data_IF_968853840506
#
_entry.id   IF_968853840506
#
_cell.length_a   1.000
_cell.length_b   1.000
_cell.length_c   1.000
_cell.angle_alpha   90.00
_cell.angle_beta   90.00
_cell.angle_gamma   90.00
#
_symmetry.space_group_name_H-M   'P 1'
#
loop_
_entity.id
_entity.type
_entity.pdbx_description
1 polymer ?
#
# COMPACT_ATOMS: atom_id res chain seq x y z
N UNK A 1 -91.60 9.80 -10.96
CA UNK A 1 -91.31 8.69 -11.03
C UNK A 1 -89.62 8.21 -11.43
N UNK A 2 -88.99 8.84 -10.63
CA UNK A 2 -88.28 8.50 -9.92
C UNK A 2 -86.67 8.48 -10.39
N UNK A 3 -85.83 9.54 -10.58
CA UNK A 3 -84.29 9.27 -11.24
C UNK A 3 -83.04 9.01 -10.25
N UNK A 4 -83.51 7.73 -9.42
CA UNK A 4 -82.49 7.13 -8.49
C UNK A 4 -82.04 5.51 -8.49
N UNK A 5 -81.87 5.08 -10.23
CA UNK A 5 -81.26 3.66 -9.94
C UNK A 5 -80.15 4.00 -11.28
N UNK A 6 -79.00 5.19 -11.45
CA UNK A 6 -78.35 4.95 -12.70
C UNK A 6 -76.74 5.59 -11.98
N UNK A 7 -76.49 5.19 -10.71
CA UNK A 7 -75.62 6.04 -9.88
C UNK A 7 -74.70 4.78 -9.04
N UNK A 8 -74.93 3.16 -9.19
CA UNK A 8 -73.67 2.33 -8.95
C UNK A 8 -72.65 1.59 -9.58
N UNK A 9 -72.06 2.25 -10.58
CA UNK A 9 -70.77 1.85 -11.37
C UNK A 9 -69.58 1.97 -10.75
N UNK A 10 -68.56 0.73 -10.25
CA UNK A 10 -67.73 0.86 -10.33
C UNK A 10 -66.74 1.74 -9.33
N UNK A 11 -66.33 1.39 -7.96
CA UNK A 11 -64.79 1.26 -7.71
C UNK A 11 -64.31 0.60 -7.36
N UNK A 12 -63.35 0.24 -8.44
CA UNK A 12 -62.22 -0.75 -8.67
C UNK A 12 -61.31 -0.52 -7.27
N UNK A 13 -61.02 -1.28 -6.27
CA UNK A 13 -60.03 -1.09 -5.30
C UNK A 13 -58.71 -0.97 -6.42
N UNK A 14 -58.01 -0.23 -6.95
CA UNK A 14 -56.72 0.00 -6.86
C UNK A 14 -55.96 -0.55 -5.94
N UNK A 15 -55.12 -1.61 -6.39
CA UNK A 15 -54.52 -2.29 -5.31
C UNK A 15 -53.16 -1.66 -5.28
N UNK A 16 -52.63 -0.68 -4.26
CA UNK A 16 -51.50 -0.14 -3.81
C UNK A 16 -50.18 -1.23 -3.74
N UNK A 17 -49.63 -1.91 -4.94
CA UNK A 17 -48.51 -2.38 -4.73
C UNK A 17 -46.98 -1.79 -3.97
N UNK A 18 -47.19 -1.80 -2.59
CA UNK A 18 -46.17 -1.64 -1.61
C UNK A 18 -44.89 -2.47 -2.24
N UNK A 19 -44.09 -1.76 -3.44
CA UNK A 19 -42.99 -2.32 -3.43
C UNK A 19 -42.03 -2.32 -2.19
N UNK A 20 -41.47 -3.41 -1.05
CA UNK A 20 -40.36 -3.60 -0.44
C UNK A 20 -39.17 -3.88 -1.08
N UNK A 21 -38.80 -2.64 -0.83
CA UNK A 21 -37.42 -2.76 -1.73
C UNK A 21 -36.39 -2.53 -0.52
N UNK A 22 -36.33 -4.41 -0.62
CA UNK A 22 -35.09 -4.93 -0.05
C UNK A 22 -33.67 -4.61 0.36
N UNK A 23 -33.99 -3.53 1.40
CA UNK A 23 -32.51 -3.08 1.60
C UNK A 23 -31.76 -4.55 1.99
N UNK A 24 -30.82 -4.77 1.29
CA UNK A 24 -30.04 -6.17 1.58
C UNK A 24 -28.84 -5.22 2.65
N UNK A 25 -28.42 -6.22 3.40
CA UNK A 25 -27.47 -6.11 4.34
C UNK A 25 -26.19 -5.28 3.42
N UNK A 26 -25.75 -3.91 4.37
CA UNK A 26 -24.93 -3.56 3.69
C UNK A 26 -23.50 -4.48 3.46
N UNK A 27 -23.05 -4.32 2.41
CA UNK A 27 -21.93 -4.82 2.68
C UNK A 27 -20.76 -5.09 3.36
N UNK A 28 -20.55 -5.25 5.01
CA UNK A 28 -19.44 -4.88 5.68
C UNK A 28 -18.22 -5.65 4.89
N UNK A 29 -17.49 -5.26 4.67
CA UNK A 29 -16.19 -5.28 3.97
C UNK A 29 -15.73 -6.86 4.61
N UNK A 30 -16.23 -7.89 4.73
CA UNK A 30 -16.33 -8.90 5.16
C UNK A 30 -14.30 -9.32 5.37
N UNK A 31 -13.85 -9.61 6.38
CA UNK A 31 -12.70 -9.80 6.81
C UNK A 31 -12.15 -11.15 6.11
N UNK A 32 -10.81 -10.83 5.09
CA UNK A 32 -10.66 -12.19 3.87
C UNK A 32 -10.78 -13.40 5.20
N UNK A 33 -11.24 -14.62 4.43
CA UNK A 33 -11.03 -15.68 5.11
C UNK A 33 -9.47 -15.94 6.18
N UNK A 34 -9.96 -16.64 7.41
CA UNK A 34 -8.45 -16.79 7.95
C UNK A 34 -7.15 -17.50 7.17
N UNK A 35 -7.42 -18.42 6.09
CA UNK A 35 -6.69 -19.46 5.07
C UNK A 35 -5.90 -18.63 4.08
N UNK A 36 -7.18 -17.62 3.92
CA UNK A 36 -6.20 -16.67 2.92
C UNK A 36 -5.09 -15.71 3.75
N UNK A 37 -5.33 -15.60 4.98
CA UNK A 37 -4.29 -14.58 5.41
C UNK A 37 -3.48 -15.51 6.03
N UNK A 38 -3.57 -16.94 6.44
CA UNK A 38 -2.29 -17.33 6.40
C UNK A 38 -1.47 -17.93 5.32
N UNK A 39 -1.72 -18.17 4.39
CA UNK A 39 -1.02 -18.11 3.00
C UNK A 39 -0.60 -16.78 2.40
N UNK A 40 -1.20 -15.90 2.82
CA UNK A 40 -0.25 -14.42 2.42
C UNK A 40 0.92 -14.22 3.53
N UNK A 41 0.38 -14.85 4.98
CA UNK A 41 1.45 -15.00 5.72
C UNK A 41 2.77 -15.04 5.36
N UNK A 42 2.65 -16.39 4.61
CA UNK A 42 3.52 -17.40 4.33
C UNK A 42 4.53 -16.83 3.25
N UNK A 43 3.81 -16.28 2.27
CA UNK A 43 4.38 -15.32 0.73
C UNK A 43 4.90 -14.44 1.52
N UNK A 44 4.62 -13.43 2.65
CA UNK A 44 5.38 -12.59 2.88
C UNK A 44 6.71 -12.77 3.30
N UNK A 45 6.34 -14.11 4.38
CA UNK A 45 7.56 -14.64 4.91
C UNK A 45 8.77 -15.03 4.03
N UNK A 46 8.29 -15.74 2.84
CA UNK A 46 9.29 -16.55 1.72
C UNK A 46 9.83 -15.30 1.23
N UNK A 47 9.14 -13.76 0.48
CA UNK A 47 9.46 -12.72 -0.16
C UNK A 47 10.21 -11.38 0.21
N UNK A 48 10.51 -11.90 1.98
CA UNK A 48 10.43 -11.03 2.70
C UNK A 48 9.87 -9.28 2.08
N UNK A 49 8.53 -9.50 1.73
CA UNK A 49 7.75 -8.48 1.79
C UNK A 49 7.86 -7.12 2.73
N UNK A 50 7.63 -7.37 4.02
CA UNK A 50 8.16 -6.43 5.11
C UNK A 50 9.17 -6.02 5.60
N UNK A 51 10.62 -6.69 4.61
CA UNK A 51 11.74 -6.29 5.14
C UNK A 51 11.98 -4.75 5.03
N UNK A 52 11.40 -4.61 4.08
CA UNK A 52 11.35 -2.35 3.51
C UNK A 52 11.06 -1.96 4.97
N UNK A 53 10.02 -2.23 5.90
CA UNK A 53 9.37 -1.72 6.86
C UNK A 53 10.36 -1.71 8.34
N UNK A 54 11.47 -2.55 8.19
CA UNK A 54 12.50 -3.04 9.51
C UNK A 54 13.32 -1.46 9.55
N UNK A 55 13.56 -0.34 9.10
CA UNK A 55 14.25 1.19 9.41
C UNK A 55 12.93 2.24 10.28
N UNK A 56 11.18 1.77 9.78
CA UNK A 56 10.38 2.54 10.87
C UNK A 56 10.68 2.46 11.86
N UNK A 57 10.76 1.29 12.76
CA UNK A 57 10.58 1.51 14.49
C UNK A 57 11.99 2.00 14.57
N UNK A 58 13.24 1.88 14.26
CA UNK A 58 14.15 2.72 14.46
C UNK A 58 14.58 4.28 14.30
N UNK A 59 13.53 4.26 12.82
CA UNK A 59 13.82 6.26 12.35
C UNK A 59 12.51 6.69 13.88
N UNK A 60 11.55 6.38 14.59
CA UNK A 60 10.83 6.42 15.01
C UNK A 60 11.65 6.42 16.45
N UNK A 61 12.33 5.43 17.09
CA UNK A 61 13.30 5.74 18.23
C UNK A 61 14.25 7.20 17.80
N UNK A 62 14.93 6.73 17.28
CA UNK A 62 16.17 7.89 16.39
C UNK A 62 15.00 9.30 16.82
N UNK A 63 14.15 9.68 15.81
CA UNK A 63 13.40 10.92 16.05
C UNK A 63 12.82 10.98 17.32
N UNK A 64 12.45 10.16 18.72
CA UNK A 64 12.15 10.71 19.74
C UNK A 64 13.10 11.26 20.81
N UNK A 65 14.46 10.50 20.12
CA UNK A 65 15.76 10.61 20.88
C UNK A 65 15.98 11.86 20.38
N UNK A 66 15.94 12.59 19.06
CA UNK A 66 16.80 14.17 18.93
C UNK A 66 15.83 15.03 19.77
N UNK A 67 14.22 14.66 20.11
CA UNK A 67 13.16 16.03 20.55
C UNK A 67 13.68 15.87 22.26
N UNK A 68 14.46 14.91 22.56
CA UNK A 68 14.94 14.68 24.07
C UNK A 68 16.35 15.96 24.03
N UNK A 69 17.31 15.12 22.83
CA UNK A 69 18.91 15.98 22.78
C UNK A 69 18.98 17.20 22.58
N UNK A 70 17.86 18.04 21.85
CA UNK A 70 17.41 19.34 21.62
C UNK A 70 17.31 20.08 22.85
N UNK A 71 16.80 19.01 23.80
CA UNK A 71 16.62 20.15 25.27
C UNK A 71 17.65 19.76 26.31
N UNK A 72 18.42 18.41 26.12
CA UNK A 72 19.37 18.49 26.85
C UNK A 72 20.85 17.18 26.28
N UNK A 73 21.93 18.13 25.61
CA UNK A 73 22.71 16.79 24.81
C UNK A 73 23.61 16.54 25.79
N UNK A 74 23.62 16.49 26.96
CA UNK A 74 24.43 15.67 28.21
C UNK A 74 23.71 13.83 28.38
N UNK A 75 22.01 14.43 28.08
CA UNK A 75 21.39 12.76 27.72
C UNK A 75 21.85 11.99 26.86
N UNK A 76 22.73 11.94 25.96
CA UNK A 76 23.18 11.38 24.35
C UNK A 76 23.79 9.74 24.87
N UNK A 77 23.70 9.87 26.33
CA UNK A 77 24.53 8.05 26.10
C UNK A 77 23.37 7.83 27.02
N UNK A 78 22.66 7.95 28.16
CA UNK A 78 21.66 7.53 28.43
C UNK A 78 20.52 7.04 27.87
N UNK A 79 20.03 8.03 26.45
CA UNK A 79 19.12 7.87 25.32
C UNK A 79 19.67 6.81 24.21
N UNK A 80 21.23 7.03 24.22
CA UNK A 80 21.29 5.92 23.24
C UNK A 80 21.36 4.13 23.95
N UNK A 81 21.18 4.44 24.71
CA UNK A 81 20.86 2.81 25.83
C UNK A 81 19.11 2.68 25.95
N UNK A 82 18.82 3.62 25.95
CA UNK A 82 17.27 3.21 26.17
C UNK A 82 16.74 2.96 24.79
N UNK A 83 17.56 3.76 24.01
CA UNK A 83 16.91 3.58 22.33
C UNK A 83 17.24 2.41 21.87
N UNK A 84 18.40 1.34 22.72
CA UNK A 84 18.83 0.21 22.26
C UNK A 84 17.82 -0.52 22.64
N UNK A 85 17.49 -0.36 24.02
CA UNK A 85 16.19 -1.50 24.74
C UNK A 85 14.82 -0.93 23.89
N UNK A 86 14.89 -0.26 23.62
CA UNK A 86 13.43 -0.03 22.88
C UNK A 86 13.46 -0.67 21.60
N UNK A 87 14.44 -0.67 20.94
CA UNK A 87 14.21 -1.66 19.36
C UNK A 87 14.35 -3.10 19.87
N UNK A 88 14.57 -3.48 21.01
CA UNK A 88 14.71 -4.85 21.30
C UNK A 88 12.90 -5.16 21.64
N UNK A 89 12.31 -3.84 23.00
CA UNK A 89 10.91 -4.42 23.10
C UNK A 89 10.07 -4.06 21.61
N UNK A 90 10.15 -3.32 20.93
CA UNK A 90 9.25 -2.85 19.86
C UNK A 90 9.50 -3.56 18.97
N UNK A 91 10.24 -4.86 18.88
CA UNK A 91 10.79 -5.91 17.79
C UNK A 91 8.93 -6.35 17.47
N UNK A 92 8.17 -7.23 18.29
CA UNK A 92 7.47 -7.68 18.72
C UNK A 92 6.17 -7.18 17.17
N UNK A 93 5.83 -5.46 17.27
CA UNK A 93 4.87 -5.10 17.01
C UNK A 93 5.28 -4.75 15.82
N UNK A 94 6.51 -5.14 15.29
CA UNK A 94 6.89 -5.43 13.68
C UNK A 94 5.49 -6.68 13.05
N UNK A 95 5.27 -7.48 14.01
CA UNK A 95 3.82 -8.49 13.86
C UNK A 95 2.51 -7.72 13.36
N UNK A 96 2.31 -6.73 13.70
CA UNK A 96 1.29 -5.76 13.54
C UNK A 96 1.12 -5.38 11.98
N UNK A 97 2.36 -4.94 11.18
CA UNK A 97 2.90 -4.59 10.27
C UNK A 97 2.19 -5.72 9.42
N UNK A 98 3.42 -7.09 9.71
CA UNK A 98 3.17 -8.43 8.93
C UNK A 98 1.46 -8.97 8.60
N UNK A 99 0.80 -8.74 9.83
CA UNK A 99 -0.55 -9.11 10.00
C UNK A 99 -1.34 -7.76 9.08
N UNK A 100 -1.04 -6.69 9.04
CA UNK A 100 -2.18 -5.91 8.31
C UNK A 100 -1.46 -5.86 6.69
N UNK A 101 -0.64 -6.30 6.46
CA UNK A 101 -0.02 -7.00 5.03
C UNK A 101 -0.29 -8.41 4.63
N UNK A 102 -0.60 -8.91 5.15
CA UNK A 102 -1.32 -10.66 4.96
C UNK A 102 -2.69 -10.06 4.70
N UNK A 103 -3.52 -9.27 5.49
CA UNK A 103 -5.09 -9.07 5.21
C UNK A 103 -4.74 -8.21 3.70
N UNK A 104 -3.80 -7.04 3.64
CA UNK A 104 -4.11 -6.82 2.03
C UNK A 104 -3.46 -7.60 0.91
N UNK A 105 -3.01 -8.69 1.42
CA UNK A 105 -2.76 -9.43 -0.16
C UNK A 105 -4.15 -11.04 -0.30
N UNK A 106 -4.41 -10.66 1.40
CA UNK A 106 -6.03 -11.59 0.91
C UNK A 106 -7.23 -10.75 0.55
N UNK A 107 -6.86 -9.13 0.71
CA UNK A 107 -8.47 -8.54 -0.11
C UNK A 107 -8.10 -8.63 -1.38
N UNK A 108 -6.80 -8.79 -1.90
CA UNK A 108 -6.64 -8.73 -3.40
C UNK A 108 -6.40 -10.21 -4.55
N UNK A 109 -6.28 -10.94 -3.34
CA UNK A 109 -5.62 -12.24 -3.85
C UNK A 109 -6.37 -13.64 -3.69
N UNK A 110 -6.72 -14.30 -4.05
CA UNK A 110 -8.18 -15.76 -3.69
C UNK A 110 -6.63 -16.53 -3.26
N UNK A 111 -7.15 -16.88 -1.92
CA UNK A 111 -6.29 -18.34 -1.68
C UNK A 111 -5.31 -18.96 -2.60
N UNK A 112 -5.83 -19.70 -3.71
CA UNK A 112 -5.34 -20.41 -5.13
C UNK A 112 -4.35 -19.30 -5.71
N UNK A 113 -5.05 -18.42 -6.03
CA UNK A 113 -3.52 -17.42 -6.60
C UNK A 113 -2.33 -17.25 -5.51
N UNK A 114 -2.69 -16.92 -4.24
CA UNK A 114 -1.51 -16.60 -3.34
C UNK A 114 -0.68 -18.26 -3.27
N UNK A 115 -1.33 -19.23 -2.78
CA UNK A 115 -0.73 -20.62 -3.15
C UNK A 115 -0.13 -20.65 -4.85
N UNK A 116 -0.26 -20.24 -5.71
CA UNK A 116 0.62 -20.43 -7.38
C UNK A 116 1.65 -19.08 -6.76
N UNK A 117 1.59 -18.28 -6.41
CA UNK A 117 2.24 -16.92 -6.09
C UNK A 117 3.75 -17.71 -4.99
N UNK A 118 3.07 -18.23 -3.64
CA UNK A 118 4.33 -18.69 -3.29
C UNK A 118 5.16 -20.14 -3.66
N UNK A 119 4.34 -21.16 -4.63
CA UNK A 119 4.98 -21.81 -5.38
C UNK A 119 6.16 -21.32 -5.92
N UNK A 120 5.34 -20.43 -6.98
CA UNK A 120 6.50 -19.90 -8.15
C UNK A 120 7.60 -18.85 -6.89
N UNK A 121 7.51 -18.24 -5.83
CA UNK A 121 8.51 -17.79 -5.08
C UNK A 121 9.51 -19.21 -4.71
N UNK A 122 9.09 -20.14 -4.46
CA UNK A 122 9.82 -21.46 -4.18
C UNK A 122 10.47 -22.44 -5.22
N UNK A 123 10.63 -21.89 -6.53
CA UNK A 123 11.06 -22.27 -7.10
C UNK A 123 12.55 -21.58 -7.32
N UNK A 124 13.75 -22.51 -7.94
CA UNK A 124 15.02 -21.55 -8.34
C UNK A 124 14.83 -20.59 -8.67
N UNK A 125 14.18 -20.37 -10.47
CA UNK A 125 13.99 -18.85 -11.02
C UNK A 125 13.36 -17.92 -9.87
N UNK A 126 12.13 -18.50 -8.63
CA UNK A 126 11.91 -17.62 -8.15
C UNK A 126 12.80 -16.50 -6.92
N UNK A 127 13.75 -18.00 -6.17
CA UNK A 127 14.68 -17.66 -5.44
C UNK A 127 15.32 -16.43 -5.67
N UNK A 128 15.81 -16.48 -7.33
CA UNK A 128 17.10 -15.88 -7.89
C UNK A 128 16.56 -14.71 -8.25
N UNK A 129 15.37 -14.55 -8.43
CA UNK A 129 14.87 -13.30 -9.07
C UNK A 129 14.87 -12.54 -8.12
N UNK A 130 14.34 -13.09 -6.42
CA UNK A 130 14.09 -12.39 -4.65
C UNK A 130 15.53 -11.44 -4.69
N UNK A 131 16.60 -12.21 -5.07
CA UNK A 131 17.94 -11.70 -4.73
C UNK A 131 18.25 -11.01 -5.46
N UNK A 132 18.30 -11.00 -6.83
CA UNK A 132 18.73 -10.02 -7.67
C UNK A 132 17.91 -8.62 -7.82
N UNK A 133 17.00 -9.07 -7.53
CA UNK A 133 15.62 -7.74 -8.15
C UNK A 133 16.42 -6.09 -7.04
N UNK A 134 16.58 -6.19 -6.28
CA UNK A 134 17.54 -5.63 -5.13
C UNK A 134 18.40 -4.61 -6.12
N UNK A 135 18.96 -5.77 -6.32
CA UNK A 135 20.52 -4.89 -7.27
C UNK A 135 20.23 -4.85 -8.41
N UNK A 136 19.28 -5.25 -9.84
CA UNK A 136 18.82 -4.73 -10.73
C UNK A 136 17.60 -3.22 -10.38
N UNK A 137 17.30 -3.18 -9.47
CA UNK A 137 16.35 -2.10 -9.58
C UNK A 137 17.66 -0.53 -9.16
N UNK A 138 18.69 -0.99 -8.38
CA UNK A 138 19.50 0.03 -7.93
C UNK A 138 20.71 0.36 -9.43
N UNK A 139 20.99 -0.67 -9.88
CA UNK A 139 21.50 -0.62 -10.85
C UNK A 139 20.58 0.20 -11.70
N UNK A 140 19.70 0.08 -11.91
CA UNK A 140 18.62 0.50 -13.25
C UNK A 140 18.67 2.12 -13.08
N UNK A 141 18.52 3.03 -11.72
CA UNK A 141 18.57 3.88 -10.96
C UNK A 141 19.57 4.44 -10.80
N UNK A 142 20.44 3.79 -11.03
CA UNK A 142 22.25 4.73 -11.33
C UNK A 142 22.48 4.80 -12.86
N UNK A 143 21.97 4.15 -13.68
CA UNK A 143 21.91 4.30 -15.07
C UNK A 143 21.00 5.33 -15.34
N UNK A 144 19.90 5.41 -14.95
CA UNK A 144 18.68 6.65 -15.24
C UNK A 144 19.31 7.72 -14.73
N UNK A 145 20.21 8.05 -13.71
CA UNK A 145 20.64 9.14 -13.09
C UNK A 145 22.32 9.61 -14.08
N UNK A 146 22.63 9.29 -14.12
CA UNK A 146 24.07 8.61 -15.40
C UNK A 146 23.40 9.52 -17.07
N UNK A 147 22.24 8.60 -17.41
CA UNK A 147 21.61 9.25 -18.68
C UNK A 147 21.04 10.62 -18.70
N UNK A 148 20.33 11.00 -17.17
CA UNK A 148 19.11 12.32 -17.15
C UNK A 148 20.52 13.06 -17.19
N UNK A 149 21.65 13.32 -16.86
CA UNK A 149 23.04 14.41 -16.46
C UNK A 149 23.32 14.11 -17.88
N UNK A 150 23.63 13.14 -18.89
CA UNK A 150 24.00 13.43 -20.16
C UNK A 150 22.99 14.61 -20.85
N UNK A 151 21.93 13.98 -21.32
CA UNK A 151 20.71 14.48 -21.05
C UNK A 151 20.64 16.04 -21.06
N UNK A 152 20.88 16.26 -19.58
CA UNK A 152 20.68 17.76 -19.26
C UNK A 152 21.59 18.91 -19.90
N UNK A 153 23.29 18.65 -20.23
CA UNK A 153 24.35 18.52 -20.94
C UNK A 153 23.92 18.76 -22.48
N UNK A 154 22.97 17.93 -22.89
CA UNK A 154 22.48 17.88 -24.17
C UNK A 154 21.90 18.96 -24.55
N UNK A 155 20.66 19.10 -23.63
CA UNK A 155 19.68 20.25 -23.44
C UNK A 155 20.42 20.85 -23.31
N UNK A 156 21.23 21.73 -22.99
CA UNK A 156 21.62 22.83 -22.49
C UNK A 156 22.51 23.69 -23.27
N UNK A 157 22.80 22.39 -24.42
CA UNK A 157 23.49 23.04 -25.59
C UNK A 157 22.50 23.30 -26.94
N UNK A 158 21.66 22.31 -26.72
CA UNK A 158 20.67 22.69 -27.66
C UNK A 158 19.48 24.03 -27.44
N UNK A 159 19.72 24.31 -26.48
CA UNK A 159 18.58 25.89 -26.29
C UNK A 159 19.38 27.03 -25.94
N UNK A 160 20.86 26.80 -25.91
CA UNK A 160 21.69 27.55 -26.07
C UNK A 160 21.68 28.16 -27.68
N UNK A 161 21.63 26.67 -28.34
CA UNK A 161 22.06 27.33 -30.35
C UNK A 161 20.74 27.79 -30.39
N UNK A 162 19.25 27.58 -29.91
CA UNK A 162 18.35 28.01 -30.64
C UNK A 162 18.01 29.18 -29.99
N UNK A 163 18.30 29.63 -28.90
CA UNK A 163 18.18 31.09 -28.18
C UNK A 163 18.67 32.34 -29.11
N UNK A 164 20.48 31.64 -29.68
CA UNK A 164 21.01 32.62 -30.32
C UNK A 164 20.47 32.36 -31.61
N UNK A 165 19.46 31.63 -31.88
CA UNK A 165 18.53 31.52 -33.32
C UNK A 165 17.77 33.04 -33.12
N UNK A 166 17.23 33.28 -31.86
CA UNK A 166 16.22 33.96 -31.54
C UNK A 166 17.06 35.44 -31.38
N UNK A 167 18.22 35.72 -31.35
CA UNK A 167 19.28 36.46 -31.26
C UNK A 167 19.55 37.01 -29.39
N UNK A 168 19.54 35.84 -28.75
CA UNK A 168 19.99 35.81 -27.02
C UNK A 168 21.10 35.20 -27.15
N UNK A 169 21.98 35.58 -26.84
CA UNK A 169 23.39 35.91 -26.59
C UNK A 169 23.74 34.87 -25.10
N UNK A 170 23.56 33.59 -24.57
CA UNK A 170 23.33 33.11 -23.55
C UNK A 170 25.22 32.55 -23.55
#
# INVERSE_FOLDING_TARGET
MSIFQALQRAARPAAVTVMLVAFGPAAHAQQPPAAEIATAKELIAATGATAMFNPLVAGVIEQAKLLYLQQDPALAKDLNEVAAKMRTDLQPRFGEISNEVAVLYAKNFTEQELKDILAFYKTPAGQKLLKAQPNIIASSMDFARNWANKLSEEVVVKMREEMKKKGHNL
#
